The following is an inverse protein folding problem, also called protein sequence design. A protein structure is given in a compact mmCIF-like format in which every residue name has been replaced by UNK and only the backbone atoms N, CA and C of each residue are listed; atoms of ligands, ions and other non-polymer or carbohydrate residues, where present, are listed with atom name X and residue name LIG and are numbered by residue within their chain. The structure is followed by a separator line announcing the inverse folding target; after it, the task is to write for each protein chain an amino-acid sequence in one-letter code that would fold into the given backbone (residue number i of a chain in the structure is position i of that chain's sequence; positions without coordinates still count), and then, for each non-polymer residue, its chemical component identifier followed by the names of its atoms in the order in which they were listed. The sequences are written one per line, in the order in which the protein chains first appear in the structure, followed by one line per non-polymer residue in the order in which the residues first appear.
data_IF_558157011107
#
_entry.id   IF_558157011107
#
_cell.length_a   1.000
_cell.length_b   1.000
_cell.length_c   1.000
_cell.angle_alpha   90.00
_cell.angle_beta   90.00
_cell.angle_gamma   90.00
#
_symmetry.space_group_name_H-M   'P 1'
#
loop_
_entity.id
_entity.type
_entity.pdbx_description
1 polymer ?
#
# COMPACT_ATOMS: atom_id res chain seq x y z
N UNK A 1 -43.96 1.15 5.62
CA UNK A 1 -42.80 0.89 6.52
C UNK A 1 -41.26 0.34 5.48
N UNK A 2 -40.99 2.09 6.25
CA UNK A 2 -39.65 2.39 5.72
C UNK A 2 -38.80 1.71 6.56
N UNK A 3 -37.73 0.90 5.81
CA UNK A 3 -36.40 0.34 6.78
C UNK A 3 -35.61 1.46 7.53
N UNK A 4 -35.35 2.15 8.41
CA UNK A 4 -34.21 2.94 8.71
C UNK A 4 -33.13 2.55 8.48
N UNK A 5 -32.28 3.54 7.64
CA UNK A 5 -30.85 3.47 7.52
C UNK A 5 -30.10 3.22 8.88
N UNK A 6 -29.76 2.36 9.36
CA UNK A 6 -28.78 1.68 10.36
C UNK A 6 -27.66 3.19 10.09
N UNK A 7 -27.74 3.80 10.89
CA UNK A 7 -26.55 5.24 10.71
C UNK A 7 -25.14 4.63 11.34
N UNK A 8 -24.73 5.36 9.65
CA UNK A 8 -22.77 4.73 10.01
C UNK A 8 -22.22 5.08 10.79
N UNK A 9 -22.19 3.62 12.01
CA UNK A 9 -21.17 4.00 13.57
C UNK A 9 -20.02 3.49 13.60
N UNK A 10 -19.30 3.99 12.47
CA UNK A 10 -18.20 4.38 12.22
C UNK A 10 -17.57 5.70 12.32
N UNK A 11 -16.93 6.43 12.79
CA UNK A 11 -16.58 7.86 12.40
C UNK A 11 -16.43 8.51 11.19
N UNK A 12 -16.56 9.56 11.22
CA UNK A 12 -16.35 10.13 9.38
C UNK A 12 -15.13 9.32 8.84
N UNK A 13 -14.83 9.31 7.86
CA UNK A 13 -14.25 8.19 7.03
C UNK A 13 -12.50 9.32 7.33
N UNK A 14 -12.60 10.87 7.11
CA UNK A 14 -11.41 11.13 7.45
C UNK A 14 -10.41 10.61 8.51
N UNK A 15 -11.52 10.78 10.07
CA UNK A 15 -10.97 10.52 11.31
C UNK A 15 -10.49 8.89 11.37
N UNK A 16 -11.22 7.70 10.61
CA UNK A 16 -10.31 6.34 10.61
C UNK A 16 -9.35 6.48 9.86
N UNK A 17 -8.84 6.97 8.54
CA UNK A 17 -8.26 7.17 7.98
C UNK A 17 -7.07 7.90 8.30
N UNK A 18 -7.16 8.48 9.25
CA UNK A 18 -5.96 9.62 9.57
C UNK A 18 -5.55 8.84 10.81
N UNK A 19 -6.19 7.69 11.81
CA UNK A 19 -5.54 7.20 12.36
C UNK A 19 -5.15 5.64 11.89
N UNK A 20 -5.45 5.59 10.55
CA UNK A 20 -4.09 4.56 9.71
C UNK A 20 -3.28 4.88 9.30
N UNK A 21 -3.42 6.48 8.99
CA UNK A 21 -1.74 6.72 8.38
C UNK A 21 -0.91 7.36 10.28
N UNK A 22 -1.33 7.38 11.37
CA UNK A 22 -0.54 7.13 12.33
C UNK A 22 -0.11 6.01 12.64
N UNK A 23 -0.87 4.78 12.59
CA UNK A 23 -0.05 3.70 12.48
C UNK A 23 0.57 2.99 11.42
N UNK A 24 0.61 3.70 10.25
CA UNK A 24 1.71 3.56 9.50
C UNK A 24 2.76 4.28 9.53
N UNK A 25 2.71 5.69 9.91
CA UNK A 25 3.76 6.36 10.20
C UNK A 25 4.60 5.73 11.53
N UNK A 26 4.02 5.06 12.90
CA UNK A 26 4.04 4.35 13.66
C UNK A 26 5.19 3.26 13.31
N UNK A 27 4.76 2.15 12.24
CA UNK A 27 5.15 1.25 11.61
C UNK A 27 3.95 -0.19 12.29
N UNK A 28 3.25 0.11 12.95
CA UNK A 28 2.21 -0.75 13.41
C UNK A 28 1.03 -1.58 12.36
N UNK A 29 1.24 -0.88 11.19
CA UNK A 29 0.43 -1.67 9.84
C UNK A 29 1.74 -2.56 9.68
N UNK A 30 3.13 -2.50 9.47
CA UNK A 30 3.80 -3.35 9.25
C UNK A 30 4.19 -4.77 9.74
N UNK A 31 3.84 -4.31 11.28
CA UNK A 31 4.17 -5.42 12.34
C UNK A 31 2.65 -6.47 12.01
N UNK A 32 1.57 -5.70 11.95
CA UNK A 32 0.78 -6.48 12.33
C UNK A 32 0.37 -7.35 10.80
N UNK A 33 0.80 -6.84 9.97
CA UNK A 33 0.91 -7.39 8.68
C UNK A 33 1.51 -8.63 8.46
N UNK A 34 3.25 -8.82 9.28
CA UNK A 34 4.14 -9.59 9.18
C UNK A 34 3.26 -10.57 10.41
N UNK A 35 2.78 -10.56 11.49
CA UNK A 35 2.47 -11.53 12.32
C UNK A 35 0.84 -11.94 11.55
N UNK A 36 0.30 -11.32 10.78
CA UNK A 36 -0.68 -11.97 10.26
C UNK A 36 -0.44 -13.28 9.41
N UNK A 37 0.27 -12.35 8.22
CA UNK A 37 0.99 -13.26 7.43
C UNK A 37 1.75 -14.86 7.75
N UNK A 38 2.81 -14.69 9.10
CA UNK A 38 3.02 -15.78 9.34
C UNK A 38 1.74 -16.69 10.21
N UNK A 39 0.69 -16.35 10.98
CA UNK A 39 -0.57 -17.05 11.39
C UNK A 39 -0.66 -17.36 9.88
N UNK A 40 -1.28 -17.27 9.03
CA UNK A 40 -1.63 -17.87 7.89
C UNK A 40 -0.29 -18.82 6.90
N UNK A 41 0.38 -18.48 7.09
CA UNK A 41 1.74 -19.11 6.52
C UNK A 41 1.46 -20.48 7.21
N UNK A 42 1.50 -20.00 8.50
CA UNK A 42 1.57 -21.91 9.58
C UNK A 42 0.31 -22.46 9.76
N UNK A 43 -0.50 -21.44 9.67
CA UNK A 43 -2.01 -22.51 9.34
C UNK A 43 -2.11 -23.18 8.28
N UNK A 44 -1.62 -22.86 6.92
CA UNK A 44 -1.41 -23.48 5.50
C UNK A 44 -2.83 -22.74 4.55
N UNK A 45 -3.29 -21.70 5.22
CA UNK A 45 -4.59 -21.67 4.93
C UNK A 45 -4.35 -20.10 3.63
N UNK A 46 -3.09 -19.83 3.38
CA UNK A 46 -2.99 -18.93 2.60
C UNK A 46 -3.18 -19.64 0.51
N UNK A 47 -4.61 -19.51 0.59
CA UNK A 47 -4.95 -20.14 -1.32
C UNK A 47 -4.41 -19.11 -2.03
N UNK A 48 -2.76 -19.78 -2.37
CA UNK A 48 -2.38 -18.94 -3.86
C UNK A 48 -2.65 -19.16 -5.53
N UNK A 49 -4.15 -19.94 -5.56
CA UNK A 49 -4.50 -19.66 -6.80
C UNK A 49 -5.29 -18.85 -7.00
N UNK A 50 -5.49 -17.73 -6.25
CA UNK A 50 -5.42 -16.32 -6.55
C UNK A 50 -4.74 -15.22 -5.95
N UNK A 51 -3.56 -14.99 -6.52
CA UNK A 51 -2.73 -13.94 -5.70
C UNK A 51 -2.28 -13.02 -7.19
N UNK A 52 -2.40 -11.61 -6.70
CA UNK A 52 -1.96 -10.98 -7.61
C UNK A 52 -0.49 -10.14 -7.50
N UNK A 53 0.56 -10.04 -8.24
CA UNK A 53 1.81 -9.73 -7.82
C UNK A 53 1.37 -7.66 -8.11
N UNK A 54 1.62 -7.00 -7.28
CA UNK A 54 1.46 -5.52 -7.73
C UNK A 54 2.89 -5.53 -7.70
N UNK A 55 3.11 -4.29 -9.15
CA UNK A 55 4.72 -3.48 -9.35
C UNK A 55 4.51 -2.35 -9.20
N UNK A 56 5.02 -1.16 -8.13
CA UNK A 56 5.14 -0.35 -8.18
C UNK A 56 6.01 0.59 -9.47
N UNK A 57 5.85 1.14 -10.68
CA UNK A 57 6.87 1.47 -11.52
C UNK A 57 7.21 3.24 -10.51
N UNK A 58 8.43 3.30 -10.37
CA UNK A 58 8.79 4.55 -10.63
C UNK A 58 9.49 5.38 -11.18
N UNK A 59 9.26 6.33 -11.91
CA UNK A 59 9.87 7.21 -13.00
C UNK A 59 11.39 7.35 -13.07
N UNK A 60 12.12 6.78 -13.85
CA UNK A 60 13.15 6.69 -13.84
C UNK A 60 13.90 8.45 -13.97
N UNK A 61 14.45 8.83 -13.38
CA UNK A 61 15.45 9.98 -13.54
C UNK A 61 15.79 10.28 -15.08
N UNK A 62 15.14 10.90 -15.99
CA UNK A 62 15.68 11.48 -17.14
C UNK A 62 17.33 12.10 -17.28
N UNK A 63 17.69 11.04 -17.48
CA UNK A 63 19.27 10.71 -17.65
C UNK A 63 19.54 12.19 -18.51
N UNK A 64 20.70 13.03 -17.90
CA UNK A 64 21.38 14.49 -18.77
C UNK A 64 21.98 13.95 -20.02
N UNK A 65 21.27 13.85 -21.18
CA UNK A 65 21.73 13.88 -22.38
C UNK A 65 22.75 15.08 -22.46
N UNK A 66 23.78 14.98 -22.42
CA UNK A 66 25.08 15.37 -22.66
C UNK A 66 25.88 15.52 -23.83
N UNK A 67 25.30 14.84 -25.10
CA UNK A 67 25.72 15.23 -26.29
C UNK A 67 26.18 16.79 -26.45
N UNK A 68 27.92 16.54 -25.98
CA UNK A 68 28.57 17.54 -26.57
C UNK A 68 30.07 17.13 -26.13
N UNK A 69 30.97 16.30 -27.03
CA UNK A 69 32.10 16.73 -27.22
C UNK A 69 32.96 16.26 -28.73
N UNK A 70 33.60 16.74 -29.27
CA UNK A 70 34.71 16.37 -30.02
C UNK A 70 33.70 16.49 -31.84
N UNK A 71 34.08 17.79 -32.58
CA UNK A 71 34.44 18.37 -33.29
C UNK A 71 34.49 19.25 -33.71
N UNK A 72 35.56 20.14 -34.41
CA UNK A 72 37.33 19.85 -34.89
C UNK A 72 37.71 20.95 -34.95
N UNK A 73 38.87 21.34 -34.72
CA UNK A 73 40.04 22.29 -34.88
C UNK A 73 41.38 21.65 -35.24
#
# INVERSE_FOLDING_TARGET
MGVPAAGAGFGSGPTCWRRLAEWQAAGVWDELQRVLLDRLRAADRLDFSRATIDSSHVQAKRGEAAQKSAESG
#
